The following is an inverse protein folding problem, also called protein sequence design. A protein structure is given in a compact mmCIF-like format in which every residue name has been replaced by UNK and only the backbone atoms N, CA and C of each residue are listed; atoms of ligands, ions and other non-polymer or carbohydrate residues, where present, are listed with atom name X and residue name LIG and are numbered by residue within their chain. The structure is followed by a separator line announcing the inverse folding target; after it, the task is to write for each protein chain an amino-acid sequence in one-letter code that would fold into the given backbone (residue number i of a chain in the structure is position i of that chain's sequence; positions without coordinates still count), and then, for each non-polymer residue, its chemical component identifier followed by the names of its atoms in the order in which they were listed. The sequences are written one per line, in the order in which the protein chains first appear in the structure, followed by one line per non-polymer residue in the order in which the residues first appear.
data_IF_784707523614
#
_entry.id   IF_784707523614
#
_cell.length_a   1.000
_cell.length_b   1.000
_cell.length_c   1.000
_cell.angle_alpha   90.00
_cell.angle_beta   90.00
_cell.angle_gamma   90.00
#
_symmetry.space_group_name_H-M   'P 1'
#
loop_
_entity.id
_entity.type
_entity.pdbx_description
1 polymer ?
#
# COMPACT_ATOMS: atom_id res chain seq x y z
N UNK A 1 11.27 7.48 -17.62
CA UNK A 1 10.34 8.10 -16.78
C UNK A 1 9.63 7.10 -15.89
N UNK A 2 9.99 7.42 -14.79
CA UNK A 2 8.69 6.96 -13.60
C UNK A 2 7.72 7.59 -13.70
N UNK A 3 6.64 7.41 -14.90
CA UNK A 3 4.73 7.56 -14.76
C UNK A 3 4.17 7.67 -13.17
N UNK A 4 4.28 9.16 -12.91
CA UNK A 4 2.96 9.35 -11.59
C UNK A 4 1.92 10.10 -11.69
N UNK A 5 1.23 9.17 -11.41
CA UNK A 5 -0.67 9.31 -11.08
C UNK A 5 -0.72 10.17 -10.25
N UNK A 6 -1.52 11.97 -9.91
CA UNK A 6 -2.05 12.75 -8.76
C UNK A 6 -3.69 11.93 -9.00
N UNK A 7 -3.77 11.80 -7.66
CA UNK A 7 -5.22 11.31 -7.20
C UNK A 7 -6.13 12.38 -6.28
N UNK A 8 -7.15 12.46 -6.41
CA UNK A 8 -7.69 13.22 -5.46
C UNK A 8 -7.84 13.00 -4.50
N UNK A 9 -7.76 14.25 -3.09
CA UNK A 9 -7.91 13.87 -2.37
C UNK A 9 -8.97 13.00 -1.69
N UNK A 10 -8.96 12.14 -0.50
CA UNK A 10 -10.02 11.09 -0.07
C UNK A 10 -11.26 12.09 0.45
N UNK A 11 -12.10 11.98 0.22
CA UNK A 11 -13.63 12.27 1.33
C UNK A 11 -13.42 12.16 2.07
N UNK A 12 -13.30 13.19 3.19
CA UNK A 12 -13.31 13.10 5.11
C UNK A 12 -14.24 11.81 5.16
N UNK A 13 -15.56 11.40 4.57
CA UNK A 13 -16.46 9.76 5.10
C UNK A 13 -15.61 9.05 4.93
N UNK A 14 -14.62 9.06 3.73
CA UNK A 14 -13.68 7.71 3.28
C UNK A 14 -13.14 7.77 4.52
N UNK A 15 -11.94 8.69 4.57
CA UNK A 15 -11.07 9.06 5.78
C UNK A 15 -11.70 8.62 7.29
N UNK A 16 -12.76 9.33 7.62
CA UNK A 16 -13.30 8.55 8.79
C UNK A 16 -13.93 6.96 9.02
N UNK A 17 -13.95 6.32 7.80
CA UNK A 17 -14.53 4.89 7.82
C UNK A 17 -13.38 4.20 7.92
N UNK A 18 -12.10 4.78 7.51
CA UNK A 18 -10.63 3.81 7.83
C UNK A 18 -9.99 4.31 8.87
N UNK A 19 -10.95 5.11 9.27
CA UNK A 19 -9.76 5.54 10.85
C UNK A 19 -10.18 4.50 12.17
N UNK A 20 -11.60 3.85 11.69
CA UNK A 20 -11.83 2.94 12.52
C UNK A 20 -11.39 1.88 12.21
N UNK A 21 -10.23 1.55 12.08
CA UNK A 21 -9.00 -0.11 11.30
C UNK A 21 -7.91 0.39 11.65
N UNK A 22 -7.35 1.73 11.66
CA UNK A 22 -5.93 2.03 11.30
C UNK A 22 -6.10 3.35 12.05
N UNK A 23 -4.96 3.74 12.85
CA UNK A 23 -4.24 4.87 13.74
C UNK A 23 -5.13 6.40 12.49
N UNK A 24 -5.89 7.17 13.29
CA UNK A 24 -6.59 7.81 12.91
C UNK A 24 -5.63 9.04 12.14
N UNK A 25 -4.52 9.21 12.28
CA UNK A 25 -3.36 10.03 11.87
C UNK A 25 -2.88 9.81 10.47
N UNK A 26 -2.86 8.18 9.98
CA UNK A 26 -2.80 7.11 8.79
C UNK A 26 -4.09 7.16 8.40
N UNK A 27 -5.01 7.28 8.53
CA UNK A 27 -6.13 7.10 7.86
C UNK A 27 -6.22 7.22 6.26
N UNK A 28 -6.10 8.31 6.38
CA UNK A 28 -5.92 9.74 4.84
C UNK A 28 -4.94 8.45 3.84
N UNK A 29 -3.97 8.05 4.33
CA UNK A 29 -3.31 7.27 3.69
C UNK A 29 -3.52 5.98 2.98
N UNK A 30 -4.27 5.09 3.91
CA UNK A 30 -5.34 4.34 3.21
C UNK A 30 -6.32 4.46 2.75
N UNK A 31 -7.04 5.66 2.83
CA UNK A 31 -8.06 5.97 1.86
C UNK A 31 -7.29 6.29 0.41
N UNK A 32 -6.32 6.81 0.97
CA UNK A 32 -5.60 7.15 -0.78
C UNK A 32 -5.30 6.03 -1.84
N UNK A 33 -4.51 4.85 -0.87
CA UNK A 33 -4.40 3.58 -1.47
C UNK A 33 -5.48 3.40 -2.18
N UNK A 34 -6.32 2.98 -1.63
CA UNK A 34 -8.07 2.43 -1.89
C UNK A 34 -8.46 3.10 -3.35
N UNK A 35 -8.40 4.37 -2.98
CA UNK A 35 -8.94 5.63 -3.80
C UNK A 35 -8.12 5.66 -5.29
N UNK A 36 -7.00 5.52 -5.02
CA UNK A 36 -6.18 5.28 -6.11
C UNK A 36 -6.29 3.61 -6.96
N UNK A 37 -6.65 3.18 -6.41
CA UNK A 37 -6.82 1.14 -6.60
C UNK A 37 -5.39 0.47 -6.75
N UNK A 38 -4.65 1.62 -5.86
CA UNK A 38 -3.32 0.64 -5.63
C UNK A 38 -3.04 -0.69 -5.35
N UNK A 39 -2.79 -1.93 -6.42
CA UNK A 39 -2.40 -2.97 -5.90
C UNK A 39 -1.77 -3.03 -4.14
N UNK A 40 -1.09 -2.09 -4.33
CA UNK A 40 -0.19 -2.35 -3.76
C UNK A 40 0.19 -0.98 -2.61
N UNK A 41 0.46 -1.11 -1.40
CA UNK A 41 0.64 0.10 -0.39
C UNK A 41 2.23 -0.06 0.77
N UNK A 42 3.31 -0.15 0.17
CA UNK A 42 4.44 -0.05 0.79
C UNK A 42 4.98 1.03 1.71
N UNK A 43 5.31 0.50 3.01
CA UNK A 43 4.98 1.26 4.26
C UNK A 43 6.39 0.48 4.81
N UNK A 44 7.28 1.49 6.21
CA UNK A 44 7.86 0.81 6.81
C UNK A 44 7.59 1.02 8.27
N UNK A 45 5.91 1.58 8.79
CA UNK A 45 5.14 1.47 9.46
C UNK A 45 4.73 0.31 9.77
N UNK A 46 5.38 -0.47 10.32
CA UNK A 46 4.53 -2.07 10.76
C UNK A 46 3.40 -1.54 11.97
N UNK A 47 3.50 -0.86 12.74
CA UNK A 47 2.95 -1.29 13.62
C UNK A 47 1.33 0.14 13.65
N UNK A 48 1.59 0.31 12.75
CA UNK A 48 -0.51 1.19 12.38
C UNK A 48 -0.66 0.43 11.18
N UNK A 49 0.20 -0.02 10.09
CA UNK A 49 -0.30 -1.48 8.60
C UNK A 49 -0.12 -2.29 8.55
N UNK A 50 0.68 -2.94 9.76
CA UNK A 50 0.43 -4.62 10.07
C UNK A 50 -0.52 -5.23 11.30
N UNK A 51 -1.59 -4.68 11.82
CA UNK A 51 -2.59 -4.91 12.49
C UNK A 51 -3.30 -6.09 12.09
N UNK A 52 -3.90 -7.01 13.21
CA UNK A 52 -4.91 -8.13 12.74
C UNK A 52 -6.06 -7.50 12.29
N UNK A 53 -6.57 -5.58 12.22
CA UNK A 53 -7.88 -5.13 12.11
C UNK A 53 -7.53 -5.16 10.08
N UNK A 54 -6.48 -4.74 9.86
CA UNK A 54 -6.51 -4.50 8.23
C UNK A 54 -6.49 -5.90 7.81
N UNK A 55 -5.81 -7.10 8.31
CA UNK A 55 -5.63 -8.40 7.40
C UNK A 55 -6.76 -8.73 7.68
N UNK A 56 -8.21 -8.53 8.41
CA UNK A 56 -9.00 -9.29 8.17
C UNK A 56 -10.40 -7.74 7.62
N UNK A 57 -10.13 -6.68 6.91
CA UNK A 57 -10.94 -5.81 6.88
C UNK A 57 -10.63 -6.16 4.83
N UNK A 58 -10.33 -6.98 4.83
CA UNK A 58 -10.14 -7.88 3.15
C UNK A 58 -10.30 -6.17 1.93
N UNK A 59 -9.23 -5.57 2.17
CA UNK A 59 -8.57 -4.38 1.16
C UNK A 59 -8.36 -4.54 0.02
N UNK A 60 -8.84 -3.98 -1.09
CA UNK A 60 -8.36 -4.48 -2.04
C UNK A 60 -6.96 -3.89 -2.60
N UNK A 61 -6.03 -3.49 -1.34
CA UNK A 61 -4.38 -3.45 -1.31
C UNK A 61 -3.99 -4.47 -0.75
N UNK A 62 -3.30 -4.55 -1.48
CA UNK A 62 -2.15 -5.40 -0.67
C UNK A 62 -0.97 -4.60 0.24
N UNK A 63 -1.02 -4.43 1.60
CA UNK A 63 -0.28 -3.67 2.48
C UNK A 63 0.89 -4.89 3.01
N UNK A 64 2.41 -4.25 2.38
CA UNK A 64 3.43 -4.88 3.12
C UNK A 64 4.93 -3.89 2.89
N UNK A 65 5.94 -4.37 3.74
CA UNK A 65 7.20 -3.57 3.74
C UNK A 65 7.81 -3.36 2.29
N UNK A 66 8.33 -2.54 1.84
CA UNK A 66 9.62 -2.59 0.60
C UNK A 66 10.70 -3.73 0.32
N UNK A 67 11.07 -4.49 1.67
CA UNK A 67 11.92 -5.67 1.70
C UNK A 67 10.70 -6.61 1.27
N UNK A 68 9.48 -7.24 2.01
CA UNK A 68 8.66 -7.91 1.67
C UNK A 68 8.59 -8.10 0.41
N UNK A 69 8.22 -6.98 -0.60
CA UNK A 69 7.82 -6.59 -2.19
C UNK A 69 8.76 -7.00 -2.64
N UNK A 70 10.06 -6.56 -2.34
CA UNK A 70 11.53 -7.39 -3.27
C UNK A 70 11.19 -8.65 -3.20
N UNK A 71 11.51 -9.18 -1.99
CA UNK A 71 11.49 -10.77 -2.13
C UNK A 71 10.44 -11.39 -2.65
N UNK A 72 9.24 -11.25 -2.53
CA UNK A 72 7.77 -11.73 -3.17
C UNK A 72 7.15 -11.34 -4.81
N UNK A 73 7.31 -10.08 -4.62
CA UNK A 73 6.60 -9.87 -6.04
C UNK A 73 7.32 -9.29 -7.10
N UNK A 74 8.76 -8.36 -6.15
CA UNK A 74 9.65 -8.35 -7.58
C UNK A 74 9.82 -9.32 -8.47
N UNK A 75 10.39 -10.33 -8.12
CA UNK A 75 10.40 -11.57 -9.07
C UNK A 75 9.48 -11.99 -9.68
N UNK A 76 8.65 -11.60 -9.47
CA UNK A 76 7.24 -12.02 -10.52
C UNK A 76 7.35 -11.30 -11.72
N UNK A 77 7.47 -10.05 -11.70
CA UNK A 77 7.66 -9.09 -12.94
C UNK A 77 8.16 -9.71 -13.90
N UNK A 78 7.61 -9.49 -15.04
CA UNK A 78 7.72 -10.33 -16.47
C UNK A 78 9.52 -9.55 -16.90
N UNK A 79 9.67 -8.82 -16.55
CA UNK A 79 11.14 -7.99 -16.64
C UNK A 79 11.94 -8.23 -15.63
N UNK A 80 11.47 -8.85 -14.80
CA UNK A 80 13.02 -9.66 -13.35
C UNK A 80 13.85 -9.85 -13.81
N UNK A 81 13.93 -11.16 -14.96
CA UNK A 81 15.06 -12.22 -15.13
C UNK A 81 15.87 -11.40 -16.04
N UNK A 82 15.65 -9.92 -16.62
CA UNK A 82 16.36 -9.63 -17.60
C UNK A 82 17.25 -7.91 -16.86
N UNK A 83 17.06 -7.99 -15.30
CA UNK A 83 17.92 -6.70 -14.81
C UNK A 83 19.16 -7.26 -13.78
N UNK A 84 19.98 -6.92 -14.27
CA UNK A 84 21.18 -7.09 -13.56
C UNK A 84 20.77 -7.29 -11.86
N UNK A 85 21.76 -8.45 -11.16
CA UNK A 85 21.49 -8.55 -9.63
C UNK A 85 21.88 -6.74 -9.12
N UNK A 86 21.17 -6.17 -8.10
CA UNK A 86 21.44 -5.22 -7.88
C UNK A 86 23.27 -5.55 -7.10
N UNK A 87 24.30 -4.90 -7.65
CA UNK A 87 25.66 -4.42 -7.18
C UNK A 87 25.82 -4.33 -5.81
#
# INVERSE_FOLDING_TARGET
DIPWTLIPIPSEKLIYHYSKIINEKDAHVLAAAITGKSDFLLTLDRKHFMTPSLKIANLDCIILTPGDFIKRYYPLHDNFPKMPPPG
#
